data_IF_068579002738
#
_entry.id   IF_068579002738
#
_cell.length_a   1.000
_cell.length_b   1.000
_cell.length_c   1.000
_cell.angle_alpha   90.00
_cell.angle_beta   90.00
_cell.angle_gamma   90.00
#
_symmetry.space_group_name_H-M   'P 1'
#
loop_
_entity.id
_entity.type
_entity.pdbx_description
1 polymer ?
#
# COMPACT_ATOMS: atom_id res chain seq x y z
N UNK A 1 -16.76 -24.49 -14.39
CA UNK A 1 -17.65 -23.17 -14.39
C UNK A 1 -17.00 -23.42 -12.88
N UNK A 2 -16.65 -24.36 -12.22
CA UNK A 2 -16.36 -24.41 -10.75
C UNK A 2 -14.34 -23.93 -10.70
N UNK A 3 -13.62 -24.39 -11.53
CA UNK A 3 -12.27 -24.17 -11.64
C UNK A 3 -12.08 -22.27 -11.26
N UNK A 4 -13.10 -21.88 -12.42
CA UNK A 4 -12.83 -20.36 -12.41
C UNK A 4 -13.44 -19.57 -11.08
N UNK A 5 -14.55 -20.34 -10.40
CA UNK A 5 -14.50 -19.65 -8.81
C UNK A 5 -13.72 -19.60 -8.16
N UNK A 6 -12.92 -20.90 -8.05
CA UNK A 6 -11.62 -21.01 -7.19
C UNK A 6 -10.92 -20.53 -7.36
N UNK A 7 -10.46 -19.87 -8.54
CA UNK A 7 -9.61 -19.01 -8.62
C UNK A 7 -9.46 -17.74 -8.51
N UNK A 8 -10.76 -16.84 -8.60
CA UNK A 8 -11.41 -16.14 -8.13
C UNK A 8 -10.98 -15.73 -6.76
N UNK A 9 -11.81 -16.69 -6.10
CA UNK A 9 -11.54 -16.43 -4.60
C UNK A 9 -10.02 -16.52 -4.08
N UNK A 10 -9.38 -17.58 -4.36
CA UNK A 10 -7.76 -16.88 -4.30
C UNK A 10 -7.61 -16.07 -4.58
N UNK A 11 -7.58 -15.16 -5.88
CA UNK A 11 -7.14 -13.63 -5.97
C UNK A 11 -7.38 -12.95 -4.83
N UNK A 12 -9.03 -13.03 -4.53
CA UNK A 12 -9.60 -12.06 -3.25
C UNK A 12 -8.86 -12.56 -2.02
N UNK A 13 -8.48 -13.65 -1.63
CA UNK A 13 -7.67 -13.94 -0.64
C UNK A 13 -6.55 -13.43 -0.87
N UNK A 14 -5.63 -13.57 -2.03
CA UNK A 14 -4.06 -13.24 -2.02
C UNK A 14 -4.07 -11.19 -1.50
N UNK A 15 -4.94 -10.49 -1.49
CA UNK A 15 -5.23 -9.03 -1.47
C UNK A 15 -5.20 -9.18 -0.14
N UNK A 16 -5.38 -10.04 1.05
CA UNK A 16 -5.64 -10.09 2.44
C UNK A 16 -3.75 -10.06 2.84
N UNK A 17 -3.65 -10.57 2.62
CA UNK A 17 -1.77 -10.96 2.76
C UNK A 17 -0.88 -10.45 2.17
N UNK A 18 -1.44 -9.79 1.05
CA UNK A 18 -0.51 -9.18 -0.18
C UNK A 18 1.12 -10.63 -0.65
N UNK A 19 0.74 -11.46 -0.05
CA UNK A 19 2.15 -12.70 -0.55
C UNK A 19 1.37 -13.22 -1.84
N UNK A 20 3.15 -13.30 -2.56
CA UNK A 20 2.91 -13.74 -4.06
C UNK A 20 3.00 -15.07 -4.28
N UNK A 21 2.16 -15.95 -3.20
CA UNK A 21 2.77 -17.24 -3.58
C UNK A 21 2.00 -18.31 -5.08
N UNK A 22 3.41 -17.92 -5.66
CA UNK A 22 3.22 -19.24 -6.89
C UNK A 22 2.80 -18.70 -8.20
N UNK A 23 2.08 -17.50 -8.76
CA UNK A 23 1.05 -17.39 -9.59
C UNK A 23 1.48 -16.14 -10.37
N UNK A 24 1.94 -15.72 -11.55
CA UNK A 24 2.06 -14.40 -12.11
C UNK A 24 0.83 -13.44 -12.28
N UNK A 25 -0.13 -13.86 -12.19
CA UNK A 25 -1.88 -13.27 -11.96
C UNK A 25 -1.46 -13.01 -10.68
N UNK A 26 -1.06 -13.32 -9.70
CA UNK A 26 -1.35 -12.86 -8.55
C UNK A 26 -0.12 -11.76 -8.33
N UNK A 27 1.18 -11.49 -8.91
CA UNK A 27 1.64 -11.20 -8.78
C UNK A 27 1.30 -9.43 -9.72
N UNK A 28 0.77 -9.85 -10.54
CA UNK A 28 0.09 -8.24 -11.61
C UNK A 28 -1.01 -7.49 -10.13
N UNK A 29 -1.46 -8.95 -9.90
CA UNK A 29 -2.87 -8.38 -8.76
C UNK A 29 -2.56 -7.37 -7.55
N UNK A 30 -1.33 -7.62 -7.58
CA UNK A 30 -0.94 -6.99 -5.67
C UNK A 30 0.29 -5.99 -6.83
N UNK A 31 0.53 -5.88 -7.40
CA UNK A 31 1.08 -4.62 -7.81
C UNK A 31 0.51 -3.76 -8.09
N UNK A 32 -0.84 -3.84 -8.93
CA UNK A 32 -2.26 -3.16 -9.49
C UNK A 32 -2.77 -2.65 -8.41
N UNK A 33 -2.77 -3.02 -7.04
CA UNK A 33 -3.10 -2.93 -5.49
C UNK A 33 -2.71 -1.31 -5.07
N UNK A 34 -0.84 -1.93 -5.13
CA UNK A 34 0.36 -0.89 -4.57
C UNK A 34 0.45 -0.22 -5.72
N UNK A 35 -0.09 -0.37 -7.02
CA UNK A 35 0.36 0.60 -8.01
C UNK A 35 -0.15 2.44 -7.72
N UNK A 36 -0.91 2.74 -6.57
CA UNK A 36 -1.49 4.20 -6.04
C UNK A 36 -0.03 4.37 -5.60
N UNK A 37 1.01 3.62 -4.89
CA UNK A 37 2.17 4.17 -3.59
C UNK A 37 3.16 4.85 -4.77
N UNK A 38 2.95 4.19 -5.99
CA UNK A 38 4.10 4.66 -7.24
C UNK A 38 3.56 5.80 -8.12
N UNK A 39 2.08 6.61 -8.14
CA UNK A 39 1.35 7.34 -8.26
C UNK A 39 2.28 8.93 -8.06
N UNK A 40 1.87 9.72 -9.20
CA UNK A 40 2.42 11.33 -8.67
C UNK A 40 2.23 11.61 -7.28
N UNK A 41 2.76 12.85 -6.66
CA UNK A 41 2.77 13.10 -5.34
C UNK A 41 1.61 13.62 -5.20
N UNK A 42 1.26 14.09 -6.25
CA UNK A 42 -0.62 15.31 -5.93
C UNK A 42 -1.62 13.56 -5.41
N UNK A 43 -1.26 13.06 -6.52
CA UNK A 43 -2.48 12.17 -6.37
C UNK A 43 -2.42 11.01 -5.20
N UNK A 44 -1.03 10.91 -4.84
CA UNK A 44 -0.71 10.07 -3.88
C UNK A 44 -1.25 10.63 -2.20
N UNK A 45 -0.67 11.77 -2.70
CA UNK A 45 -1.37 12.44 -1.27
C UNK A 45 -2.64 13.00 -1.01
N UNK A 46 -3.58 13.31 -1.83
CA UNK A 46 -4.97 12.98 -2.40
C UNK A 46 -5.28 11.47 -1.84
N UNK A 47 -5.14 10.49 -2.31
CA UNK A 47 -5.57 9.44 -1.63
C UNK A 47 -5.31 9.41 -0.09
N UNK A 48 -3.91 9.62 0.54
CA UNK A 48 -3.96 9.05 1.53
C UNK A 48 -4.89 10.08 2.60
N UNK A 49 -4.97 11.76 2.29
CA UNK A 49 -6.32 12.29 2.83
C UNK A 49 -7.33 11.50 2.89
N UNK A 50 -7.76 10.99 1.85
CA UNK A 50 -9.08 10.10 1.65
C UNK A 50 -9.11 9.33 2.51
N UNK A 51 -8.00 8.09 2.56
CA UNK A 51 -8.16 6.93 4.24
C UNK A 51 -7.66 7.78 5.33
N UNK A 52 -7.69 9.27 5.08
CA UNK A 52 -7.77 9.68 6.70
C UNK A 52 -9.16 10.15 7.16
N UNK A 53 -9.79 10.53 5.85
CA UNK A 53 -11.13 10.54 5.77
C UNK A 53 -12.44 9.86 6.53
N UNK A 54 -11.89 8.33 5.56
CA UNK A 54 -12.81 7.19 6.22
C UNK A 54 -12.30 6.45 7.36
N UNK A 55 -11.42 7.15 7.90
CA UNK A 55 -11.05 6.97 9.54
C UNK A 55 -11.10 7.84 10.37
N UNK A 56 -12.26 8.44 10.13
CA UNK A 56 -12.52 10.05 10.99
C UNK A 56 -12.90 9.26 12.35
N UNK A 57 -13.51 8.47 12.57
CA UNK A 57 -14.09 7.84 13.92
C UNK A 57 -12.68 7.06 14.96
N UNK A 58 -11.70 6.83 13.81
CA UNK A 58 -10.35 6.39 14.87
C UNK A 58 -9.80 7.48 15.61
N UNK A 59 -9.56 7.59 16.85
CA UNK A 59 -8.74 8.64 17.63
C UNK A 59 -7.70 8.74 16.87
N UNK A 60 -7.24 9.92 16.49
CA UNK A 60 -6.07 10.69 15.62
C UNK A 60 -4.44 9.82 15.88
N UNK A 61 -4.31 10.09 17.59
CA UNK A 61 -3.33 9.14 17.84
C UNK A 61 -2.65 7.99 16.95
N UNK A 62 -4.00 7.15 17.25
CA UNK A 62 -4.08 5.83 17.34
C UNK A 62 -4.47 5.06 15.64
N UNK A 63 -4.90 6.05 14.84
CA UNK A 63 -4.85 6.19 13.56
C UNK A 63 -3.16 6.83 12.90
N UNK A 64 -2.94 7.79 13.23
CA UNK A 64 -0.84 7.91 13.03
C UNK A 64 -0.24 7.04 13.44
N UNK A 65 -0.23 6.19 14.38
CA UNK A 65 0.39 4.93 14.75
C UNK A 65 0.43 3.81 13.84
N UNK A 66 -0.86 3.84 13.69
CA UNK A 66 -1.30 2.35 12.36
C UNK A 66 -1.06 2.77 10.88
N UNK A 67 -1.23 3.82 10.54
CA UNK A 67 -0.79 4.09 9.25
C UNK A 67 0.23 4.15 9.05
N UNK A 68 1.45 4.80 10.37
CA UNK A 68 2.91 4.78 10.18
C UNK A 68 3.27 3.28 10.00
N UNK A 69 2.82 2.46 11.30
CA UNK A 69 3.49 1.02 10.75
C UNK A 69 3.15 0.41 9.61
N UNK A 70 1.62 0.47 8.87
CA UNK A 70 1.27 0.02 7.71
C UNK A 70 2.50 0.28 6.41
N UNK A 71 2.56 1.89 6.41
CA UNK A 71 3.57 2.70 5.20
C UNK A 71 4.63 1.95 5.32
N UNK A 72 5.52 2.08 6.55
CA UNK A 72 6.69 1.08 7.17
C UNK A 72 6.89 -0.10 6.19
N UNK A 73 5.59 -1.21 6.42
CA UNK A 73 6.00 -2.40 6.26
C UNK A 73 5.81 -2.38 4.67
N UNK A 74 5.23 -1.83 3.87
CA UNK A 74 5.77 -1.51 2.29
C UNK A 74 7.15 -1.35 2.26
N UNK A 75 7.64 -0.02 3.50
CA UNK A 75 8.92 0.77 2.72
C UNK A 75 9.86 -0.59 3.14
N UNK A 76 9.88 -1.71 4.11
CA UNK A 76 11.17 -2.06 4.45
C UNK A 76 10.80 -3.01 3.36
N UNK A 77 10.47 -3.00 2.35
CA UNK A 77 10.80 -4.58 1.43
C UNK A 77 11.62 -4.55 0.33
N UNK A 78 12.24 -5.24 0.06
CA UNK A 78 13.66 -5.23 -0.83
C UNK A 78 13.03 -4.61 -2.13
N UNK A 79 11.27 -5.03 -2.14
CA UNK A 79 10.87 -4.82 -3.84
C UNK A 79 9.21 -4.37 -2.87
N UNK A 80 8.92 -3.15 -3.22
CA UNK A 80 7.59 -3.08 -3.34
C UNK A 80 7.00 -3.64 -4.49
N UNK A 81 7.27 -3.77 -5.29
CA UNK A 81 6.09 -4.25 -6.41
C UNK A 81 7.12 -5.63 -7.12
N UNK A 82 6.17 -6.72 -7.50
CA UNK A 82 6.56 -8.12 -7.42
C UNK A 82 7.46 -8.03 -9.13
N UNK A 83 6.66 -7.68 -9.97
CA UNK A 83 6.55 -7.77 -11.55
C UNK A 83 7.96 -6.39 -11.86
N UNK A 84 8.90 -7.10 -12.72
CA UNK A 84 9.66 -6.19 -13.53
C UNK A 84 9.00 -4.75 -14.01
N UNK A 85 8.14 -5.09 -14.70
CA UNK A 85 7.44 -3.85 -15.36
C UNK A 85 7.15 -2.96 -14.39
N UNK A 86 6.29 -3.35 -12.94
CA UNK A 86 6.07 -2.56 -12.20
C UNK A 86 7.28 -1.91 -11.29
N UNK A 87 8.07 -2.60 -10.90
CA UNK A 87 9.50 -1.94 -10.59
C UNK A 87 9.83 -0.86 -11.16
N UNK A 88 10.29 -1.13 -12.64
CA UNK A 88 10.98 0.03 -13.30
C UNK A 88 10.44 1.03 -13.74
N UNK A 89 8.97 0.68 -13.45
CA UNK A 89 7.90 2.39 -13.89
C UNK A 89 7.53 2.74 -12.37
N UNK A 90 7.41 2.20 -11.15
CA UNK A 90 6.80 3.16 -9.97
C UNK A 90 7.62 2.69 -8.98
N UNK A 91 8.76 1.82 -8.89
CA UNK A 91 9.19 1.87 -7.43
C UNK A 91 9.78 2.91 -6.60
N UNK A 92 10.97 3.93 -7.84
CA UNK A 92 11.48 5.26 -7.19
C UNK A 92 10.31 5.95 -6.84
N UNK A 93 9.71 6.34 -7.41
CA UNK A 93 8.21 6.93 -7.05
C UNK A 93 7.90 6.60 -5.47
N UNK A 94 7.30 5.42 -5.25
CA UNK A 94 6.42 4.82 -4.61
C UNK A 94 7.35 5.08 -2.98
N UNK A 95 9.32 4.90 -3.17
CA UNK A 95 10.04 5.09 -1.87
C UNK A 95 10.13 6.56 -1.84
N UNK A 96 9.51 7.45 -2.53
CA UNK A 96 9.83 8.69 -2.06
C UNK A 96 8.30 9.33 -1.46
N UNK A 97 7.12 8.94 -2.49
CA UNK A 97 5.75 8.90 -1.82
C UNK A 97 6.09 8.53 -0.22
N UNK A 98 6.17 6.96 -0.27
CA UNK A 98 6.57 6.32 1.23
C UNK A 98 7.36 7.08 2.19
N UNK A 99 8.63 7.78 1.88
CA UNK A 99 9.04 8.22 2.75
C UNK A 99 8.54 9.49 3.22
N UNK A 100 7.92 10.50 2.61
CA UNK A 100 7.21 11.82 2.79
C UNK A 100 6.19 11.22 3.59
N UNK A 101 5.38 10.67 3.15
CA UNK A 101 3.82 10.00 4.25
C UNK A 101 4.78 9.63 5.68
N UNK A 102 5.35 8.61 5.78
CA UNK A 102 6.33 8.13 6.84
C UNK A 102 6.68 9.13 7.56
N UNK A 103 7.58 10.13 7.67
CA UNK A 103 7.93 11.23 7.77
C UNK A 103 6.58 11.94 8.48
N UNK A 104 5.89 12.53 7.37
CA UNK A 104 4.41 13.51 7.96
C UNK A 104 3.92 12.11 9.29
N UNK A 105 3.21 11.22 9.36
CA UNK A 105 2.50 10.44 10.16
C UNK A 105 3.41 10.47 11.63
N UNK A 106 4.97 10.02 11.24
CA UNK A 106 5.64 10.63 12.72
C UNK A 106 5.54 11.79 13.34
N UNK A 107 5.88 12.90 12.47
CA UNK A 107 5.54 14.51 13.07
C UNK A 107 3.96 14.22 13.69
N UNK A 108 3.15 13.80 13.24
CA UNK A 108 1.79 14.08 13.37
C UNK A 108 1.08 13.36 15.00
N UNK A 109 1.81 12.07 14.81
CA UNK A 109 1.57 10.91 16.39
C UNK A 109 2.44 11.59 17.18
N UNK A 110 3.54 12.68 17.15
CA UNK A 110 4.66 13.59 17.72
C UNK A 110 3.83 14.40 18.83
N UNK A 111 2.72 15.10 17.88
CA UNK A 111 2.06 16.10 17.70
C UNK A 111 0.66 16.08 18.88
N UNK A 112 0.61 15.13 18.90
CA UNK A 112 -0.79 14.84 19.79
C UNK A 112 -0.45 14.29 21.41
N UNK A 113 0.96 13.97 21.25
CA UNK A 113 0.97 13.79 22.92
C UNK A 113 1.87 14.29 23.69
#
# INVERSE_FOLDING_TARGET
>A
PSVQIDRICAHVLATQHHRADGDRDRQFLLDIDLAILGSTDDDFLRFDANIRREYLWVPAEIYHQKRLAVLTTFFERPHIYHTPYFRDKYESQARQNLTQAIALHRRLAQQIN
#
